data_IF_696984662739
#
_entry.id   IF_696984662739
#
_cell.length_a   1.000
_cell.length_b   1.000
_cell.length_c   1.000
_cell.angle_alpha   90.00
_cell.angle_beta   90.00
_cell.angle_gamma   90.00
#
_symmetry.space_group_name_H-M   'P 1'
#
loop_
_entity.id
_entity.type
_entity.pdbx_description
1 polymer ?
#
# COMPACT_ATOMS: atom_id res chain seq x y z
N UNK A 1 8.62 26.83 18.04
CA UNK A 1 7.67 25.67 17.54
C UNK A 1 7.68 26.00 16.21
N UNK A 2 8.19 25.30 14.92
CA UNK A 2 8.08 25.37 13.56
C UNK A 2 7.15 24.45 12.96
N UNK A 3 5.94 25.33 13.17
CA UNK A 3 4.72 24.84 12.76
C UNK A 3 4.81 25.01 11.18
N UNK A 4 4.43 23.77 10.82
CA UNK A 4 4.38 23.12 9.04
C UNK A 4 5.96 22.68 8.84
N UNK A 5 6.82 23.05 9.29
CA UNK A 5 8.11 22.08 9.29
C UNK A 5 7.92 20.59 9.17
N UNK A 6 7.54 20.04 9.44
CA UNK A 6 7.01 18.55 8.89
C UNK A 6 5.80 18.22 8.27
N UNK A 7 5.44 17.36 7.56
CA UNK A 7 4.59 16.69 7.30
C UNK A 7 3.81 15.87 8.18
N UNK A 8 2.19 16.17 8.10
CA UNK A 8 1.36 15.12 8.79
C UNK A 8 0.80 14.28 8.12
N UNK A 9 0.85 12.80 7.99
CA UNK A 9 0.13 12.14 7.78
C UNK A 9 -0.94 11.30 8.54
N UNK A 10 -1.94 10.69 8.32
CA UNK A 10 -3.27 10.27 8.75
C UNK A 10 -3.27 9.10 8.27
N UNK A 11 -3.78 8.02 8.83
CA UNK A 11 -3.96 6.73 8.33
C UNK A 11 -5.34 6.83 7.39
N UNK A 12 -5.08 6.29 6.04
CA UNK A 12 -6.66 6.24 5.40
C UNK A 12 -7.11 4.78 5.67
N UNK A 13 -8.59 4.79 6.07
CA UNK A 13 -9.25 3.50 5.66
C UNK A 13 -9.21 3.42 4.66
N UNK A 14 -9.08 2.25 3.71
CA UNK A 14 -8.93 1.87 2.72
C UNK A 14 -10.55 0.95 2.62
N UNK A 15 -11.03 0.78 3.55
CA UNK A 15 -12.67 -0.53 3.25
C UNK A 15 -13.63 0.76 2.95
N UNK A 16 -13.30 2.33 3.70
CA UNK A 16 -14.62 3.18 3.26
C UNK A 16 -13.94 3.92 1.85
N UNK A 17 -12.65 4.00 1.51
CA UNK A 17 -12.44 4.75 0.19
C UNK A 17 -12.84 3.72 -0.72
N UNK A 18 -12.53 2.28 -0.75
CA UNK A 18 -13.04 1.45 -1.69
C UNK A 18 -14.15 1.33 -1.96
N UNK A 19 -15.29 1.55 -1.08
CA UNK A 19 -16.76 1.55 -0.86
C UNK A 19 -17.17 2.94 -1.75
N UNK A 20 -16.97 3.71 -1.37
CA UNK A 20 -17.19 5.56 -1.72
C UNK A 20 -16.65 5.18 -3.50
N UNK A 21 -15.33 4.85 -3.87
CA UNK A 21 -14.87 4.61 -4.70
C UNK A 21 -15.66 3.62 -6.11
N UNK A 22 -16.22 2.74 -5.38
CA UNK A 22 -17.03 1.87 -6.26
C UNK A 22 -18.67 2.67 -6.49
N UNK A 23 -18.40 3.07 -5.33
CA UNK A 23 -20.27 3.65 -5.85
C UNK A 23 -20.11 4.85 -6.85
N UNK A 24 -19.32 5.52 -6.72
CA UNK A 24 -19.15 6.82 -7.49
C UNK A 24 -18.95 6.31 -9.13
N UNK A 25 -17.72 5.74 -9.16
CA UNK A 25 -17.43 5.08 -10.73
C UNK A 25 -17.87 3.78 -11.22
N UNK A 26 -18.70 2.72 -10.18
CA UNK A 26 -19.14 1.79 -10.82
C UNK A 26 -17.87 0.46 -11.50
N UNK A 27 -16.67 0.83 -10.94
CA UNK A 27 -15.80 -0.02 -11.23
C UNK A 27 -15.73 -0.68 -10.23
N UNK A 28 -14.92 -2.22 -10.41
CA UNK A 28 -14.50 -3.62 -9.55
C UNK A 28 -13.57 -3.19 -8.97
N UNK A 29 -13.27 -2.73 -7.91
CA UNK A 29 -11.83 -2.62 -7.19
C UNK A 29 -11.33 -3.73 -6.00
N UNK A 30 -10.00 -3.93 -6.13
CA UNK A 30 -9.42 -4.66 -4.99
C UNK A 30 -8.47 -3.77 -3.79
N UNK A 31 -8.77 -4.05 -2.57
CA UNK A 31 -7.92 -3.29 -1.59
C UNK A 31 -7.10 -4.66 -1.26
N UNK A 32 -5.53 -4.63 -1.15
CA UNK A 32 -4.91 -5.60 -0.56
C UNK A 32 -3.48 -4.50 0.23
N UNK A 33 -3.26 -6.15 1.45
CA UNK A 33 -1.76 -5.19 2.02
C UNK A 33 -0.59 -5.35 0.97
N UNK A 34 0.48 -4.24 1.33
CA UNK A 34 1.69 -3.88 0.72
C UNK A 34 2.48 -5.34 0.00
N UNK A 35 2.37 -6.01 1.08
CA UNK A 35 3.06 -7.70 0.77
C UNK A 35 2.00 -8.49 -0.24
N UNK A 36 1.17 -8.58 -0.02
CA UNK A 36 0.31 -9.43 -1.10
C UNK A 36 0.26 -8.87 -2.33
N UNK A 37 0.24 -7.19 -2.73
CA UNK A 37 0.39 -6.87 -3.89
C UNK A 37 1.78 -7.03 -4.54
N UNK A 38 2.85 -6.84 -3.66
CA UNK A 38 4.24 -6.92 -4.05
C UNK A 38 4.78 -8.55 -4.32
N UNK A 39 4.07 -9.50 -3.61
CA UNK A 39 4.25 -11.06 -4.53
C UNK A 39 3.66 -11.09 -5.56
N UNK A 40 2.51 -10.17 -5.91
CA UNK A 40 2.38 -10.57 -6.91
C UNK A 40 2.81 -9.78 -8.23
N UNK A 41 3.41 -8.92 -7.87
CA UNK A 41 3.62 -7.94 -9.12
C UNK A 41 5.51 -7.23 -8.78
N UNK A 42 6.12 -7.34 -8.34
CA UNK A 42 7.27 -7.26 -7.73
C UNK A 42 8.08 -8.25 -8.14
N UNK A 43 9.71 -8.03 -8.93
CA UNK A 43 10.15 -9.45 -8.88
C UNK A 43 11.35 -9.27 -7.98
N UNK A 44 10.65 -9.78 -6.88
CA UNK A 44 11.55 -9.79 -5.55
C UNK A 44 12.79 -10.48 -5.07
N UNK A 45 13.14 -11.11 -6.19
CA UNK A 45 14.63 -11.88 -6.19
C UNK A 45 15.99 -10.35 -6.10
N UNK A 46 15.25 -9.60 -7.02
CA UNK A 46 15.87 -8.27 -6.88
C UNK A 46 15.92 -7.44 -5.60
N UNK A 47 14.90 -7.74 -5.00
CA UNK A 47 14.63 -6.88 -3.92
C UNK A 47 15.16 -7.36 -2.44
N UNK A 48 15.79 -8.79 -2.58
CA UNK A 48 16.68 -9.29 -1.86
C UNK A 48 17.86 -8.32 -1.25
N UNK A 49 18.32 -8.37 0.07
CA UNK A 49 19.58 -7.89 0.52
C UNK A 49 20.44 -9.34 0.34
N UNK A 50 21.41 -8.15 0.61
CA UNK A 50 23.02 -9.48 0.46
C UNK A 50 22.71 -10.48 2.12
N UNK A 51 21.94 -10.03 3.26
CA UNK A 51 21.77 -10.82 4.32
C UNK A 51 20.34 -11.29 4.42
N UNK A 52 19.65 -11.70 3.15
CA UNK A 52 18.46 -12.69 2.22
C UNK A 52 17.35 -11.83 3.27
N UNK A 53 17.29 -10.83 3.29
CA UNK A 53 15.72 -9.80 3.66
C UNK A 53 15.26 -9.18 2.77
N UNK A 54 14.32 -9.22 2.62
CA UNK A 54 13.44 -8.45 2.18
C UNK A 54 12.54 -7.38 2.16
N UNK A 55 13.16 -5.85 2.20
CA UNK A 55 12.24 -5.06 3.10
C UNK A 55 11.55 -4.80 2.19
N UNK A 56 11.10 -5.06 1.08
CA UNK A 56 10.12 -4.54 0.31
C UNK A 56 8.66 -5.04 0.89
N UNK A 57 9.04 -6.41 1.47
CA UNK A 57 7.83 -7.25 2.19
C UNK A 57 8.02 -7.09 3.61
N UNK A 58 8.88 -6.78 4.29
CA UNK A 58 8.68 -6.40 5.79
C UNK A 58 8.91 -5.09 6.10
N UNK A 59 9.01 -3.72 5.55
CA UNK A 59 9.01 -2.57 5.80
C UNK A 59 7.65 -1.88 5.86
N UNK A 60 6.69 -2.39 4.88
CA UNK A 60 5.33 -1.47 4.84
C UNK A 60 4.26 -2.14 5.16
N UNK A 61 4.56 -3.20 6.06
CA UNK A 61 3.18 -4.20 6.49
C UNK A 61 2.26 -3.41 6.61
N UNK A 62 2.23 -1.99 7.46
CA UNK A 62 0.87 -1.18 7.61
C UNK A 62 0.36 -0.41 6.64
N UNK A 63 1.29 -0.50 5.11
CA UNK A 63 0.61 0.09 4.14
C UNK A 63 -0.23 -0.88 3.04
N UNK A 64 -1.03 -0.33 2.24
CA UNK A 64 -2.45 -1.38 1.33
C UNK A 64 -2.66 -0.39 0.33
N UNK A 65 -3.05 -1.33 -0.77
CA UNK A 65 -3.10 -0.84 -2.13
C UNK A 65 -4.55 -1.09 -2.66
N UNK A 66 -4.66 -0.13 -3.54
CA UNK A 66 -6.18 -0.02 -3.74
C UNK A 66 -5.61 -0.13 -5.26
N UNK A 67 -6.51 -0.92 -5.61
CA UNK A 67 -6.60 -1.03 -7.89
C UNK A 67 -7.38 -1.18 -8.37
N UNK A 68 -8.24 -0.55 -9.28
CA UNK A 68 -9.10 -0.86 -10.40
C UNK A 68 -8.84 -2.62 -10.89
N UNK A 69 -9.58 -2.87 -10.89
CA UNK A 69 -9.42 -4.71 -12.01
C UNK A 69 -9.97 -4.61 -12.81
#
# INVERSE_FOLDING_TARGET
>A
VHQGYFDIMFPTDFNIVEAMYQVITGKLTRVSSHGDFMRRWAYLEDTETRSGENPLLSYYQNASVMVTV
#
